data_IF_958200612109
#
_entry.id   IF_958200612109
#
_cell.length_a   1.000
_cell.length_b   1.000
_cell.length_c   1.000
_cell.angle_alpha   90.00
_cell.angle_beta   90.00
_cell.angle_gamma   90.00
#
_symmetry.space_group_name_H-M   'P 1'
#
loop_
_entity.id
_entity.type
_entity.pdbx_description
1 polymer ?
#
# COMPACT_ATOMS: atom_id res chain seq x y z
N UNK A 1 6.78 -7.24 17.87
CA UNK A 1 6.72 -7.98 16.24
C UNK A 1 5.86 -9.19 16.56
N UNK A 2 5.38 -9.54 17.47
CA UNK A 2 3.97 -10.42 16.70
C UNK A 2 2.75 -9.76 16.09
N UNK A 3 2.27 -8.36 15.74
CA UNK A 3 1.48 -8.13 14.53
C UNK A 3 2.19 -8.00 13.69
N UNK A 4 3.30 -7.94 13.28
CA UNK A 4 3.90 -7.71 12.17
C UNK A 4 4.15 -8.85 11.74
N UNK A 5 4.31 -10.10 11.94
CA UNK A 5 4.46 -11.30 11.47
C UNK A 5 3.29 -11.73 10.86
N UNK A 6 1.84 -11.34 11.79
CA UNK A 6 0.42 -11.68 11.41
C UNK A 6 0.02 -10.90 10.24
N UNK A 7 0.44 -9.90 9.91
CA UNK A 7 0.12 -8.97 8.80
C UNK A 7 0.45 -9.24 7.32
N UNK A 8 2.12 -9.11 7.73
CA UNK A 8 2.57 -10.57 6.37
C UNK A 8 2.20 -11.84 5.89
N UNK A 9 1.99 -12.45 7.12
CA UNK A 9 0.87 -13.87 7.20
C UNK A 9 0.17 -13.74 6.05
N UNK A 10 -1.00 -12.44 6.37
CA UNK A 10 -2.19 -12.65 5.98
C UNK A 10 -2.47 -11.17 5.29
N UNK A 11 -1.05 -11.19 4.15
CA UNK A 11 -0.78 -10.09 3.38
C UNK A 11 -2.08 -9.78 1.86
N UNK A 12 -2.89 -10.44 2.20
CA UNK A 12 -4.16 -10.33 0.92
C UNK A 12 -5.42 -9.12 1.94
N UNK A 13 -4.99 -9.14 3.11
CA UNK A 13 -5.46 -8.74 4.18
C UNK A 13 -5.24 -7.16 4.20
N UNK A 14 -3.70 -7.15 3.92
CA UNK A 14 -3.51 -5.80 3.78
C UNK A 14 -4.24 -4.46 2.86
N UNK A 15 -4.59 -3.23 2.80
CA UNK A 15 -4.97 -2.68 1.57
C UNK A 15 -3.76 -1.62 1.61
N UNK A 16 -3.44 -0.87 2.61
CA UNK A 16 -2.19 0.29 2.28
C UNK A 16 -1.21 0.32 3.10
N UNK A 17 -0.27 1.17 2.97
CA UNK A 17 0.87 1.08 3.86
C UNK A 17 1.08 2.66 3.50
N UNK A 18 1.00 3.53 4.75
CA UNK A 18 1.21 4.77 4.28
C UNK A 18 2.22 5.46 5.50
N UNK A 19 3.12 6.45 5.23
CA UNK A 19 4.59 6.86 5.79
C UNK A 19 4.39 8.31 6.58
N UNK A 20 4.49 8.02 7.53
CA UNK A 20 4.41 8.75 9.01
C UNK A 20 5.68 9.68 9.49
N UNK A 21 6.61 10.45 9.09
CA UNK A 21 7.82 10.63 9.50
C UNK A 21 8.45 9.22 9.93
N UNK A 22 8.84 8.99 10.87
CA UNK A 22 9.79 7.80 11.62
C UNK A 22 8.97 6.58 11.54
N UNK A 23 7.22 6.47 10.63
CA UNK A 23 6.87 5.27 10.80
C UNK A 23 5.71 4.97 9.91
N UNK A 24 5.76 3.30 9.60
CA UNK A 24 5.10 3.39 8.80
C UNK A 24 3.57 2.37 9.33
N UNK A 25 2.50 3.04 8.95
CA UNK A 25 1.22 2.77 9.43
C UNK A 25 0.81 1.53 8.10
N UNK A 26 0.80 0.42 8.62
CA UNK A 26 -0.21 -0.61 7.74
C UNK A 26 -1.92 -0.68 7.66
N UNK A 27 -2.70 -0.78 7.04
CA UNK A 27 -3.89 -0.65 7.34
C UNK A 27 -4.40 -2.07 6.78
N UNK A 28 -5.24 -2.72 7.67
CA UNK A 28 -5.54 -4.03 7.71
C UNK A 28 -6.93 -4.39 7.54
N UNK A 29 -7.65 -5.13 6.47
CA UNK A 29 -9.10 -5.16 5.93
C UNK A 29 -9.59 -5.49 7.58
N UNK A 30 -11.01 -4.79 8.47
CA UNK A 30 -11.58 -5.42 9.26
C UNK A 30 -11.02 -5.09 10.37
N UNK A 31 -9.14 -4.52 10.28
CA UNK A 31 -8.91 -3.47 11.52
C UNK A 31 -9.25 -2.41 12.08
N UNK A 32 -9.60 -2.26 12.96
CA UNK A 32 -10.25 -1.01 14.01
C UNK A 32 -9.03 0.25 14.05
N UNK A 33 -7.83 -0.16 13.54
CA UNK A 33 -6.48 0.97 14.21
C UNK A 33 -5.56 -0.25 13.32
N UNK A 34 -4.09 1.01 12.52
CA UNK A 34 -3.61 0.33 11.94
C UNK A 34 -2.67 -0.02 12.72
N UNK A 35 -1.36 -0.84 12.36
CA UNK A 35 -0.36 -1.60 12.43
C UNK A 35 0.56 -0.73 12.82
N UNK A 36 1.47 -0.04 13.50
CA UNK A 36 2.55 0.88 13.41
C UNK A 36 3.86 -0.06 13.35
N UNK A 37 5.02 0.34 12.33
CA UNK A 37 6.62 0.05 12.47
C UNK A 37 7.34 0.97 12.63
N UNK A 38 8.67 0.69 12.31
CA UNK A 38 9.85 1.39 12.22
C UNK A 38 10.53 0.74 11.19
N UNK A 39 9.71 0.33 10.79
CA UNK A 39 10.39 -0.67 9.06
C UNK A 39 10.32 0.58 8.00
N UNK A 40 11.44 0.97 7.53
CA UNK A 40 11.21 1.23 6.06
C UNK A 40 10.53 0.91 5.03
N UNK A 41 10.38 2.02 3.97
CA UNK A 41 9.24 1.31 2.58
C UNK A 41 10.00 0.35 1.56
N UNK A 42 11.16 0.17 1.79
CA UNK A 42 12.84 -0.54 1.04
C UNK A 42 11.93 -2.04 1.81
N UNK A 43 12.12 -1.85 3.52
CA UNK A 43 12.18 -3.62 3.93
C UNK A 43 10.79 -3.83 3.85
N UNK A 44 9.64 -3.00 3.94
CA UNK A 44 8.24 -3.59 3.69
C UNK A 44 8.29 -4.17 2.11
N UNK A 45 8.39 -2.96 1.14
CA UNK A 45 8.57 -4.35 -0.06
C UNK A 45 9.09 -5.47 -0.45
N UNK A 46 10.34 -5.68 0.20
CA UNK A 46 10.96 -6.88 0.07
C UNK A 46 9.80 -8.18 0.92
N UNK A 47 9.58 -7.64 2.04
CA UNK A 47 8.78 -8.67 2.67
C UNK A 47 7.09 -8.95 2.12
N UNK A 48 6.66 -7.99 1.13
CA UNK A 48 5.74 -7.79 0.39
C UNK A 48 5.40 -8.29 -1.06
N UNK A 49 6.59 -8.34 -1.67
CA UNK A 49 7.19 -8.62 -2.75
C UNK A 49 6.18 -9.79 -3.85
N UNK A 50 5.13 -8.91 -3.88
CA UNK A 50 3.94 -9.96 -4.75
C UNK A 50 3.97 -8.63 -5.61
N UNK A 51 3.28 -9.40 -6.90
CA UNK A 51 3.25 -8.36 -8.05
C UNK A 51 1.78 -7.95 -7.85
N UNK A 52 0.93 -7.94 -6.16
CA UNK A 52 -0.21 -7.11 -5.60
C UNK A 52 0.20 -5.96 -5.25
N UNK A 53 1.56 -5.78 -4.56
CA UNK A 53 1.73 -4.45 -4.15
C UNK A 53 2.86 -3.55 -4.71
N UNK A 54 2.56 -1.71 -4.64
CA UNK A 54 2.71 -1.07 -5.87
C UNK A 54 2.73 0.04 -5.24
N UNK A 55 3.87 0.72 -5.14
CA UNK A 55 4.57 1.78 -4.68
C UNK A 55 3.93 2.92 -5.38
N UNK A 56 3.12 4.17 -5.36
CA UNK A 56 2.34 4.98 -5.87
C UNK A 56 2.96 6.13 -5.29
N UNK A 57 3.17 6.25 -4.33
CA UNK A 57 3.72 7.67 -4.06
C UNK A 57 4.94 7.51 -3.11
N UNK A 58 5.77 8.99 -2.82
CA UNK A 58 6.52 8.90 -1.82
C UNK A 58 6.37 8.35 -0.12
N UNK A 59 5.01 8.35 0.06
CA UNK A 59 4.41 8.03 1.20
C UNK A 59 3.73 6.95 1.27
N UNK A 60 3.35 6.16 0.06
CA UNK A 60 2.33 5.23 -0.18
C UNK A 60 2.63 3.97 -0.79
N UNK A 61 2.38 2.61 0.04
CA UNK A 61 2.32 1.42 -1.39
C UNK A 61 0.98 1.48 -0.99
N UNK A 62 0.02 0.37 -1.78
CA UNK A 62 -0.95 -0.16 -2.10
C UNK A 62 -1.24 -1.66 -2.08
N UNK A 63 -1.89 -2.07 -2.10
CA UNK A 63 -2.25 -3.37 -2.48
C UNK A 63 -3.57 -3.61 -3.71
N UNK A 64 -3.36 -3.90 -4.95
CA UNK A 64 -4.00 -3.72 -6.51
C UNK A 64 -5.51 -4.40 -5.71
N UNK A 65 -5.17 -5.29 -5.39
CA UNK A 65 -6.50 -6.35 -5.00
C UNK A 65 -7.52 -5.77 -4.00
N UNK A 66 -7.43 -4.74 -3.25
CA UNK A 66 -8.03 -3.61 -2.77
C UNK A 66 -8.24 -2.67 -3.32
N UNK A 67 -8.05 -1.89 -4.46
CA UNK A 67 -8.61 -0.82 -5.23
C UNK A 67 -10.11 -1.07 -5.96
N UNK A 68 -10.55 -0.05 -5.11
CA UNK A 68 -12.22 -0.09 -5.82
C UNK A 68 -12.27 1.01 -6.88
N UNK A 69 -12.12 1.74 -7.55
CA UNK A 69 -11.46 3.00 -8.59
C UNK A 69 -9.88 3.66 -8.37
N UNK A 70 -10.03 3.92 -9.63
CA UNK A 70 -8.92 4.76 -10.14
C UNK A 70 -9.23 6.15 -10.67
N UNK A 71 -9.39 7.56 -10.34
CA UNK A 71 -10.06 8.43 -10.69
C UNK A 71 -9.07 9.45 -11.14
N UNK A 72 -8.79 9.71 -12.02
CA UNK A 72 -7.25 10.86 -12.56
C UNK A 72 -5.95 10.42 -11.91
N UNK A 73 -5.70 11.19 -10.65
CA UNK A 73 -4.60 10.80 -10.27
C UNK A 73 -4.72 10.34 -8.65
N UNK A 74 -5.84 9.56 -8.86
CA UNK A 74 -5.94 9.20 -7.07
C UNK A 74 -6.39 7.78 -7.32
N UNK A 75 -6.01 6.62 -6.12
CA UNK A 75 -6.41 5.73 -5.92
C UNK A 75 -8.06 5.58 -4.91
N UNK A 76 -8.79 5.06 -4.95
CA UNK A 76 -9.96 4.99 -4.40
C UNK A 76 -9.56 3.26 -3.55
N UNK A 77 -9.64 3.53 -2.26
CA UNK A 77 -9.58 2.21 -1.21
C UNK A 77 -10.54 2.44 -0.17
N UNK A 78 -11.72 2.18 -0.09
CA UNK A 78 -12.92 2.49 0.85
C UNK A 78 -12.68 3.55 0.61
N UNK A 79 -13.14 4.43 2.18
CA UNK A 79 -13.22 5.86 2.25
C UNK A 79 -11.80 6.86 1.83
N UNK A 80 -11.04 6.40 1.52
CA UNK A 80 -9.52 6.63 1.35
C UNK A 80 -9.16 7.42 0.01
N UNK A 81 -8.47 8.42 -0.08
CA UNK A 81 -8.03 8.63 -1.69
C UNK A 81 -6.62 8.64 -1.45
N UNK A 82 -5.94 8.01 -2.11
CA UNK A 82 -4.63 7.78 -2.08
C UNK A 82 -3.71 8.62 -3.45
N UNK A 83 -3.16 9.66 -3.12
CA UNK A 83 -2.84 10.65 -4.23
C UNK A 83 -1.52 9.43 -5.13
N UNK A 84 -1.30 9.19 -6.52
CA UNK A 84 -0.76 9.08 -7.55
C UNK A 84 0.68 9.95 -8.02
N UNK A 85 2.09 9.44 -6.97
CA UNK A 85 2.94 10.60 -7.70
C UNK A 85 3.43 10.69 -8.98
N UNK A 86 3.59 11.57 -9.93
CA UNK A 86 4.00 11.54 -11.05
C UNK A 86 4.86 10.53 -11.45
N UNK A 87 6.14 10.46 -10.80
CA UNK A 87 7.10 9.64 -10.64
C UNK A 87 6.96 7.84 -10.64
N UNK A 88 5.58 7.59 -10.12
CA UNK A 88 4.99 6.65 -10.56
C UNK A 88 3.89 6.15 -11.18
N UNK A 89 3.82 7.17 -11.76
CA UNK A 89 2.20 7.04 -12.30
C UNK A 89 2.49 6.04 -13.76
N UNK A 90 3.17 6.61 -14.69
CA UNK A 90 3.92 5.51 -15.60
C UNK A 90 3.70 4.22 -15.57
N UNK A 91 4.35 3.97 -14.54
CA UNK A 91 5.15 2.16 -14.13
C UNK A 91 3.82 1.54 -13.39
N UNK A 92 2.90 2.22 -12.97
CA UNK A 92 2.02 2.03 -11.97
C UNK A 92 0.84 1.45 -12.71
N UNK A 93 0.60 2.30 -14.02
CA UNK A 93 -0.53 2.00 -14.97
C UNK A 93 -0.39 0.78 -15.89
N UNK A 94 1.31 1.01 -16.27
CA UNK A 94 1.57 0.03 -17.14
C UNK A 94 1.76 -1.41 -16.68
N UNK A 95 2.45 -1.50 -15.46
CA UNK A 95 1.76 -2.58 -14.60
C UNK A 95 0.29 -2.89 -14.33
N UNK A 96 -0.69 -2.44 -14.36
CA UNK A 96 -1.76 -2.79 -14.45
C UNK A 96 -2.36 -3.10 -15.58
N UNK A 97 -1.96 -2.87 -16.69
CA UNK A 97 -2.16 -3.38 -18.24
C UNK A 97 -3.26 -2.30 -18.44
N UNK A 98 -2.71 -1.06 -18.09
CA UNK A 98 -4.26 0.18 -18.43
C UNK A 98 -3.60 1.16 -19.21
N UNK A 99 -2.14 0.69 -19.55
CA UNK A 99 -1.54 1.61 -20.78
C UNK A 99 -0.44 0.66 -21.56
#
# INVERSE_FOLDING_TARGET
MKNLIIAFSGKNKIQYIQGLKDYLKIYVSHSPKPILTLMSFREINDKVSSQQFFRVHKSFIINASHIEAIQKSKIIIGKIRIPIGESYRADFLHRLGLK
#
